data_IF_984930238847
#
_entry.id   IF_984930238847
#
_cell.length_a   1.000
_cell.length_b   1.000
_cell.length_c   1.000
_cell.angle_alpha   90.00
_cell.angle_beta   90.00
_cell.angle_gamma   90.00
#
_symmetry.space_group_name_H-M   'P 1'
#
loop_
_entity.id
_entity.type
_entity.pdbx_description
1 polymer ?
#
# COMPACT_ATOMS: atom_id res chain seq x y z
N UNK A 1 1.32 -21.84 1.33
CA UNK A 1 0.16 -21.32 2.30
C UNK A 1 0.51 -19.81 2.79
N UNK A 2 -0.24 -19.00 1.99
CA UNK A 2 0.07 -17.23 2.34
C UNK A 2 -0.54 -17.14 3.53
N UNK A 3 -1.61 -17.29 4.60
CA UNK A 3 -1.56 -17.02 5.38
C UNK A 3 -1.00 -16.60 7.10
N UNK A 4 0.17 -17.77 6.93
CA UNK A 4 1.22 -17.88 8.05
C UNK A 4 1.99 -16.82 7.98
N UNK A 5 2.15 -15.89 6.76
CA UNK A 5 3.07 -14.84 6.63
C UNK A 5 2.74 -13.46 7.22
N UNK A 6 0.88 -13.42 6.76
CA UNK A 6 0.74 -11.68 7.20
C UNK A 6 0.49 -12.09 8.63
N UNK A 7 0.25 -13.14 9.21
CA UNK A 7 0.11 -12.93 11.09
C UNK A 7 1.22 -13.63 11.38
N UNK A 8 2.87 -13.44 10.73
CA UNK A 8 4.16 -12.93 11.16
C UNK A 8 4.64 -11.65 11.32
N UNK A 9 3.98 -10.87 11.29
CA UNK A 9 4.34 -9.17 10.65
C UNK A 9 4.74 -9.02 11.95
N UNK A 10 6.05 -8.22 11.99
CA UNK A 10 6.79 -8.01 13.00
C UNK A 10 6.61 -7.23 14.37
N UNK A 11 4.77 -6.69 14.17
CA UNK A 11 4.23 -5.83 15.48
C UNK A 11 4.22 -4.32 15.21
N UNK A 12 3.69 -3.25 15.95
CA UNK A 12 3.89 -1.69 16.46
C UNK A 12 5.65 -1.11 16.23
N UNK A 13 6.23 -2.30 15.66
CA UNK A 13 7.66 -1.69 15.15
C UNK A 13 7.31 -1.07 13.67
N UNK A 14 7.27 -0.26 13.08
CA UNK A 14 7.32 0.17 11.56
C UNK A 14 8.20 -0.75 10.97
N UNK A 15 8.26 -1.86 10.30
CA UNK A 15 8.57 -2.74 9.34
C UNK A 15 9.90 -1.71 8.47
N UNK A 16 11.37 -1.95 9.26
CA UNK A 16 12.44 -0.98 8.29
C UNK A 16 12.37 -1.03 6.95
N UNK A 17 12.03 -0.31 6.05
CA UNK A 17 11.57 -0.45 4.54
C UNK A 17 12.73 -1.32 4.41
N UNK A 18 12.25 -2.83 3.43
CA UNK A 18 12.80 -3.78 3.01
C UNK A 18 13.53 -4.48 3.98
N UNK A 19 12.78 -4.90 4.84
CA UNK A 19 13.03 -6.05 5.98
C UNK A 19 12.91 -7.11 5.90
N UNK A 20 13.18 -8.35 5.99
CA UNK A 20 13.03 -9.73 5.54
C UNK A 20 11.70 -10.50 5.35
N UNK A 21 10.72 -9.66 6.26
CA UNK A 21 9.35 -9.98 6.14
C UNK A 21 8.88 -9.20 5.08
N UNK A 22 8.73 -8.08 4.77
CA UNK A 22 8.32 -7.29 3.50
C UNK A 22 8.98 -8.27 1.84
N UNK A 23 10.30 -8.53 2.20
CA UNK A 23 10.62 -9.50 0.76
C UNK A 23 10.43 -10.52 0.65
N UNK A 24 9.56 -11.32 1.93
CA UNK A 24 9.29 -12.54 1.56
C UNK A 24 7.82 -12.52 1.25
N UNK A 25 6.92 -11.52 1.76
CA UNK A 25 5.63 -11.03 1.18
C UNK A 25 5.75 -10.97 -0.12
N UNK A 26 6.66 -10.16 -0.68
CA UNK A 26 6.90 -9.79 -1.97
C UNK A 26 7.50 -10.92 -2.99
N UNK A 27 8.41 -11.69 -2.29
CA UNK A 27 8.43 -13.26 -2.98
C UNK A 27 6.81 -13.94 -2.92
N UNK A 28 6.51 -14.08 -2.11
CA UNK A 28 5.38 -15.06 -2.21
C UNK A 28 4.54 -14.12 -2.93
N UNK A 29 3.85 -12.96 -3.31
CA UNK A 29 3.51 -12.73 -4.24
C UNK A 29 3.72 -12.52 -5.33
N UNK A 30 4.70 -12.58 -6.04
CA UNK A 30 5.68 -12.66 -7.06
C UNK A 30 5.45 -14.36 -7.57
N UNK A 31 5.48 -15.16 -7.11
CA UNK A 31 6.08 -17.03 -7.17
C UNK A 31 4.19 -17.43 -7.25
N UNK A 32 3.26 -16.99 -6.30
CA UNK A 32 1.89 -17.43 -6.28
C UNK A 32 0.52 -16.17 -6.39
N UNK A 33 0.63 -15.45 -7.08
CA UNK A 33 -0.21 -14.44 -6.74
C UNK A 33 -1.72 -15.07 -6.98
N UNK A 34 -2.30 -16.39 -7.45
CA UNK A 34 -3.58 -17.14 -7.22
C UNK A 34 -3.75 -17.29 -5.96
N UNK A 35 -2.23 -17.66 -4.75
CA UNK A 35 -3.07 -18.39 -3.60
C UNK A 35 -2.94 -16.81 -2.62
N UNK A 36 -3.31 -15.83 -3.61
CA UNK A 36 -3.71 -14.23 -2.62
C UNK A 36 -5.02 -14.23 -3.19
N UNK A 37 -6.03 -14.51 -2.17
CA UNK A 37 -7.36 -14.02 -2.64
C UNK A 37 -8.26 -13.33 -1.00
N UNK A 38 -9.34 -12.27 -1.48
CA UNK A 38 -10.07 -12.04 -0.77
C UNK A 38 -10.33 -12.34 0.54
N UNK A 39 -11.20 -13.79 -0.17
CA UNK A 39 -11.90 -14.57 0.99
C UNK A 39 -10.97 -14.92 2.45
N UNK A 40 -9.61 -14.90 1.52
CA UNK A 40 -8.38 -15.76 2.75
C UNK A 40 -8.13 -14.43 3.60
N UNK A 41 -8.47 -13.44 3.53
CA UNK A 41 -8.09 -12.16 4.22
C UNK A 41 -9.03 -11.80 5.16
N UNK A 42 -8.82 -12.43 6.69
CA UNK A 42 -8.87 -10.94 7.99
C UNK A 42 -8.93 -10.12 7.96
N UNK A 43 -9.88 -8.91 8.44
CA UNK A 43 -9.59 -7.30 8.72
C UNK A 43 -8.08 -7.27 9.10
N UNK A 44 -7.63 -8.03 9.97
CA UNK A 44 -5.98 -7.16 10.61
C UNK A 44 -5.19 -8.09 8.65
N UNK A 45 -5.62 -9.12 8.56
CA UNK A 45 -4.50 -9.51 7.55
C UNK A 45 -4.85 -8.26 6.50
N UNK A 46 -6.10 -7.86 6.22
CA UNK A 46 -5.69 -7.14 5.08
C UNK A 46 -5.52 -5.57 5.35
N UNK A 47 -5.37 -4.87 6.51
CA UNK A 47 -4.82 -4.12 6.90
C UNK A 47 -2.92 -4.08 6.88
N UNK A 48 -2.44 -5.19 7.44
CA UNK A 48 -1.13 -6.04 6.99
C UNK A 48 -0.62 -5.91 5.79
N UNK A 49 -1.45 -6.49 4.95
CA UNK A 49 -1.53 -6.52 3.34
C UNK A 49 -1.40 -4.88 3.05
N UNK A 50 -2.47 -4.36 2.98
CA UNK A 50 -2.08 -2.90 2.88
C UNK A 50 -0.84 -1.87 3.47
N UNK A 51 -0.38 -2.31 4.57
CA UNK A 51 0.43 -1.34 4.83
C UNK A 51 1.74 -2.32 4.15
N UNK A 52 2.02 -3.35 3.84
CA UNK A 52 3.10 -4.07 2.83
C UNK A 52 2.79 -3.08 1.65
N UNK A 53 1.66 -2.73 1.25
CA UNK A 53 1.47 -1.68 -0.51
C UNK A 53 2.11 -0.41 -0.27
N UNK A 54 1.66 0.09 0.94
CA UNK A 54 2.17 1.42 0.90
C UNK A 54 3.71 1.81 1.38
N UNK A 55 4.44 0.89 2.09
CA UNK A 55 5.42 0.40 1.88
C UNK A 55 6.36 0.34 0.81
N UNK A 56 5.86 -0.56 -0.25
CA UNK A 56 5.99 -1.17 -1.56
C UNK A 56 5.79 0.41 -2.23
N UNK A 57 5.09 1.19 -2.44
CA UNK A 57 4.85 2.23 -2.95
C UNK A 57 6.19 3.50 -2.88
N UNK A 58 6.62 3.12 -1.69
CA UNK A 58 8.39 4.23 -1.25
C UNK A 58 9.28 3.17 -2.26
N UNK A 59 9.15 1.97 -2.24
CA UNK A 59 10.22 1.22 -2.67
C UNK A 59 10.13 1.37 -4.66
N UNK A 60 9.09 1.36 -5.05
CA UNK A 60 8.68 1.83 -6.63
C UNK A 60 9.31 2.62 -7.08
N UNK A 61 9.36 4.16 -6.06
CA UNK A 61 10.27 5.15 -6.68
C UNK A 61 11.70 4.91 -6.43
N UNK A 62 11.81 4.45 -5.29
CA UNK A 62 13.57 4.22 -5.01
C UNK A 62 13.79 3.33 -6.56
N UNK A 63 13.62 2.14 -6.40
CA UNK A 63 14.08 1.32 -7.19
C UNK A 63 13.72 1.11 -8.63
N UNK A 64 12.74 1.82 -9.21
CA UNK A 64 11.78 2.10 -10.49
C UNK A 64 11.87 0.41 -11.23
N UNK A 65 11.61 -0.18 -10.33
CA UNK A 65 11.11 -2.15 -10.62
C UNK A 65 10.01 -1.95 -11.25
N UNK A 66 8.80 -2.36 -12.23
CA UNK A 66 7.94 -2.42 -12.69
C UNK A 66 7.19 -3.54 -12.68
N UNK A 67 8.06 -4.26 -12.28
CA UNK A 67 7.94 -5.83 -11.61
C UNK A 67 7.16 -5.38 -10.12
N UNK A 68 8.06 -4.35 -9.14
CA UNK A 68 7.40 -4.48 -7.59
C UNK A 68 6.16 -3.41 -7.84
N UNK A 69 6.21 -2.75 -8.78
CA UNK A 69 4.62 -2.39 -8.94
C UNK A 69 3.83 -3.01 -9.26
N UNK A 70 3.73 -3.78 -10.51
CA UNK A 70 2.93 -4.73 -11.04
C UNK A 70 2.18 -5.75 -9.53
N UNK A 71 3.36 -6.28 -8.63
CA UNK A 71 3.24 -6.91 -7.94
C UNK A 71 2.43 -6.15 -6.50
N UNK A 72 2.56 -4.97 -6.19
CA UNK A 72 1.97 -4.44 -5.28
C UNK A 72 0.47 -3.73 -5.74
N UNK A 73 0.50 -3.55 -7.34
CA UNK A 73 -0.86 -3.38 -7.61
C UNK A 73 -1.78 -4.90 -7.51
N UNK A 74 -1.25 -5.92 -7.84
CA UNK A 74 -2.24 -7.19 -7.62
C UNK A 74 -2.55 -7.40 -6.22
N UNK A 75 -1.82 -6.87 -4.97
CA UNK A 75 -1.43 -7.09 -3.52
C UNK A 75 -2.80 -6.19 -3.54
N UNK A 76 -3.10 -4.59 -4.11
CA UNK A 76 -3.67 -3.84 -3.77
C UNK A 76 -5.41 -4.20 -4.02
N UNK A 77 -5.43 -5.30 -5.76
CA UNK A 77 -6.31 -5.24 -5.94
C UNK A 77 -6.75 -6.70 -4.87
N UNK A 78 -6.60 -7.74 -4.42
CA UNK A 78 -7.08 -8.41 -3.07
C UNK A 78 -7.15 -8.33 -2.17
N UNK A 79 -6.75 -6.80 -1.72
CA UNK A 79 -6.97 -5.98 -0.51
C UNK A 79 -8.41 -4.98 -0.86
N UNK A 80 -8.50 -4.60 -1.75
CA UNK A 80 -9.87 -4.06 -2.58
C UNK A 80 -10.93 -4.46 -2.82
N UNK A 81 -11.27 -5.91 -2.85
CA UNK A 81 -11.94 -6.77 -2.82
C UNK A 81 -12.15 -7.58 -1.73
N UNK A 82 -11.31 -7.31 -0.71
CA UNK A 82 -11.24 -7.70 1.02
C UNK A 82 -12.45 -7.37 2.15
N UNK A 83 -12.51 -6.89 3.36
CA UNK A 83 -13.36 -6.39 4.05
C UNK A 83 -13.16 -4.97 4.62
N UNK A 84 -11.93 -4.61 3.86
CA UNK A 84 -12.00 -3.23 4.51
C UNK A 84 -12.55 -2.31 3.90
N UNK A 85 -12.50 -0.66 4.41
CA UNK A 85 -12.81 0.34 3.65
C UNK A 85 -12.26 0.89 2.43
N UNK A 86 -13.36 1.22 1.67
CA UNK A 86 -13.14 1.53 0.08
C UNK A 86 -11.73 2.68 0.18
N UNK A 87 -12.16 3.79 0.95
CA UNK A 87 -11.77 4.92 1.25
C UNK A 87 -10.30 4.47 1.44
N UNK A 88 -9.76 3.97 2.84
CA UNK A 88 -8.84 3.45 2.79
C UNK A 88 -7.39 2.95 2.13
N UNK A 89 -8.44 1.69 0.93
CA UNK A 89 -7.57 1.17 0.04
C UNK A 89 -7.43 2.34 -0.94
N UNK A 90 -8.20 3.30 -1.50
CA UNK A 90 -8.02 4.40 -1.97
C UNK A 90 -6.88 5.14 -1.81
N UNK A 91 -6.32 5.26 -0.67
CA UNK A 91 -5.42 6.26 -0.56
C UNK A 91 -4.03 5.43 -0.29
N UNK A 92 -4.04 4.28 -0.05
CA UNK A 92 -2.75 3.75 -0.82
C UNK A 92 -2.77 3.80 -2.13
N UNK A 93 -3.89 2.91 -2.76
CA UNK A 93 -4.09 3.24 -4.54
C UNK A 93 -3.20 4.69 -4.94
N UNK A 94 -3.79 5.71 -4.32
CA UNK A 94 -3.24 6.74 -4.69
C UNK A 94 -2.04 6.86 -4.86
N UNK A 95 -1.07 6.73 -3.52
CA UNK A 95 0.81 6.50 -3.14
C UNK A 95 1.17 5.98 -4.10
N UNK A 96 0.47 4.60 -4.35
CA UNK A 96 0.94 3.65 -6.01
C UNK A 96 0.85 3.82 -6.96
N UNK A 97 -0.30 4.90 -7.63
CA UNK A 97 -0.25 5.13 -8.68
C UNK A 97 0.65 6.60 -8.62
N UNK A 98 0.74 7.79 -7.40
CA UNK A 98 1.97 8.71 -7.49
C UNK A 98 3.46 8.16 -7.82
N UNK A 99 3.57 6.98 -7.05
CA UNK A 99 4.64 6.27 -6.95
C UNK A 99 4.72 5.82 -8.30
N UNK A 100 4.11 4.96 -9.08
CA UNK A 100 4.80 5.03 -10.54
C UNK A 100 4.89 6.38 -11.56
N UNK A 101 4.29 7.19 -11.03
CA UNK A 101 4.57 8.57 -12.29
C UNK A 101 5.89 8.90 -12.09
N UNK A 102 5.95 9.01 -10.24
CA UNK A 102 7.55 9.63 -9.97
C UNK A 102 8.62 8.63 -10.45
N UNK A 103 8.55 7.31 -10.66
CA UNK A 103 9.48 6.16 -11.23
C UNK A 103 9.28 6.16 -12.53
N UNK A 104 8.35 6.88 -13.67
CA UNK A 104 8.44 7.27 -15.02
C UNK A 104 8.04 5.78 -15.72
N UNK A 105 6.63 4.70 -14.42
CA UNK A 105 6.37 3.36 -14.97
C UNK A 105 4.86 4.03 -15.24
N UNK A 106 4.15 3.10 -16.24
CA UNK A 106 2.91 3.27 -16.33
C UNK A 106 2.15 2.22 -15.25
N UNK A 107 0.98 3.12 -14.85
CA UNK A 107 0.01 2.48 -13.97
C UNK A 107 -0.79 1.43 -14.67
N UNK A 108 -1.59 2.10 -15.94
CA UNK A 108 -2.65 1.46 -16.51
C UNK A 108 -1.79 0.36 -16.99
N UNK A 109 -1.14 -0.11 -17.40
CA UNK A 109 -0.12 -0.94 -17.69
C UNK A 109 -0.03 -2.33 -16.68
N UNK A 110 0.26 -1.85 -15.21
CA UNK A 110 0.31 -2.60 -14.19
C UNK A 110 -1.02 -2.96 -13.79
N UNK A 111 -2.33 -2.69 -14.20
CA UNK A 111 -3.49 -2.74 -14.20
C UNK A 111 -4.03 -3.33 -15.00
N UNK A 112 -3.65 -3.51 -16.40
CA UNK A 112 -3.91 -4.48 -18.09
C UNK A 112 -3.92 -5.61 -17.26
N UNK A 113 -2.50 -5.75 -16.69
CA UNK A 113 -1.84 -6.95 -16.67
C UNK A 113 -2.94 -8.34 -15.59
N UNK A 114 -3.59 -7.66 -14.86
CA UNK A 114 -4.62 -8.28 -14.09
C UNK A 114 -5.78 -9.15 -14.62
N UNK A 115 -5.81 -10.16 -14.03
CA UNK A 115 -6.80 -10.74 -14.34
C UNK A 115 -8.11 -10.55 -14.15
N UNK A 116 -9.47 -10.37 -14.92
CA UNK A 116 -10.70 -10.05 -14.45
C UNK A 116 -10.99 -8.83 -14.54
N UNK A 117 -11.32 -8.14 -15.67
CA UNK A 117 -11.74 -6.80 -15.16
C UNK A 117 -13.26 -6.36 -15.15
N UNK A 118 -13.72 -5.03 -14.72
CA UNK A 118 -12.82 -3.91 -14.55
C UNK A 118 -13.01 -3.82 -12.99
N UNK A 119 -10.79 -3.36 -12.67
CA UNK A 119 -10.27 -3.21 -11.48
C UNK A 119 -10.74 -2.43 -10.98
N UNK A 120 -11.08 -2.45 -9.46
CA UNK A 120 -11.91 -1.35 -8.62
C UNK A 120 -10.89 0.40 -8.27
N UNK A 121 -9.22 -0.09 -8.75
CA UNK A 121 -8.10 0.84 -8.64
C UNK A 121 -7.88 1.51 -9.87
N UNK A 122 -8.29 1.26 -10.90
CA UNK A 122 -7.96 1.76 -12.45
C UNK A 122 -7.80 3.34 -12.86
N UNK A 123 -8.95 3.90 -12.30
CA UNK A 123 -9.55 5.21 -12.26
C UNK A 123 -8.56 5.91 -10.46
N UNK A 124 -8.07 5.31 -9.79
CA UNK A 124 -7.49 6.34 -8.86
C UNK A 124 -6.20 7.31 -9.68
N UNK A 125 -6.94 8.79 -8.95
CA UNK A 125 -5.96 10.08 -9.46
C UNK A 125 -4.21 9.59 -8.85
N UNK A 126 -3.50 10.18 -9.47
CA UNK A 126 -2.12 10.14 -9.18
C UNK A 126 -1.64 11.36 -8.40
N UNK A 127 -2.38 11.77 -7.22
CA UNK A 127 -1.98 12.49 -6.25
C UNK A 127 -1.44 11.89 -5.25
N UNK A 128 -0.46 12.92 -4.18
CA UNK A 128 -0.27 12.28 -3.25
C UNK A 128 -1.59 12.87 -2.28
N UNK A 129 -1.97 11.48 -1.39
CA UNK A 129 -3.27 11.81 -0.60
C UNK A 129 -2.82 12.36 1.03
N UNK A 130 -3.86 13.70 1.52
CA UNK A 130 -3.37 14.74 2.11
C UNK A 130 -2.80 14.24 3.50
N UNK A 131 -3.24 13.17 3.71
CA UNK A 131 -2.72 12.19 4.71
C UNK A 131 -1.36 11.83 4.86
N UNK A 132 -0.72 12.23 3.54
CA UNK A 132 0.98 12.28 3.23
C UNK A 132 1.66 13.07 2.83
N UNK A 133 2.95 12.91 2.81
CA UNK A 133 3.75 14.09 2.19
C UNK A 133 4.74 13.10 1.46
N UNK A 134 5.63 13.81 0.70
CA UNK A 134 6.55 12.91 0.04
C UNK A 134 7.51 13.58 0.84
N UNK A 135 8.59 13.08 0.92
CA UNK A 135 10.02 13.84 1.82
C UNK A 135 11.29 12.80 0.72
N UNK A 136 12.27 13.31 1.14
CA UNK A 136 13.47 13.26 0.34
C UNK A 136 13.55 13.00 -0.99
N UNK A 137 14.79 12.52 -2.03
CA UNK A 137 14.62 12.34 -3.09
C UNK A 137 15.51 10.80 -3.65
N UNK A 138 14.85 10.12 -5.01
CA UNK A 138 16.02 9.59 -5.67
C UNK A 138 15.86 7.76 -3.89
N UNK A 139 17.41 7.62 -3.93
CA UNK A 139 17.40 6.26 -3.12
C UNK A 139 16.74 6.81 -1.35
N UNK A 140 16.58 7.79 -1.14
CA UNK A 140 16.13 8.30 0.05
C UNK A 140 15.06 9.17 0.33
N UNK A 141 13.94 9.41 -0.91
CA UNK A 141 12.41 9.60 -1.18
C UNK A 141 11.40 8.30 -0.03
N UNK A 142 10.86 9.27 0.50
CA UNK A 142 9.38 8.26 1.08
C UNK A 142 8.49 9.02 0.78
N UNK A 143 7.40 7.98 0.72
CA UNK A 143 5.99 8.30 1.65
C UNK A 143 5.93 8.33 3.33
N UNK A 144 5.37 9.42 3.84
CA UNK A 144 5.75 9.74 4.73
C UNK A 144 3.97 10.23 5.14
N UNK A 145 3.48 9.92 6.60
CA UNK A 145 2.28 9.93 7.05
C UNK A 145 2.81 11.14 7.68
N UNK A 146 1.76 11.96 7.23
CA UNK A 146 1.54 13.80 8.04
C UNK A 146 1.47 13.14 9.53
N UNK A 147 1.73 13.55 10.94
CA UNK A 147 1.21 14.13 12.14
C UNK A 147 0.22 14.45 11.94
N UNK A 148 -0.96 13.63 12.40
CA UNK A 148 -2.09 14.47 13.17
C UNK A 148 -1.99 15.38 13.13
N UNK A 149 -2.93 16.26 12.93
CA UNK A 149 -2.85 17.81 13.45
C UNK A 149 -3.85 17.77 14.73
N UNK A 150 -3.66 16.83 15.50
CA UNK A 150 -5.16 16.46 16.20
C UNK A 150 -4.56 17.02 17.76
N UNK A 151 -4.61 18.33 17.67
CA UNK A 151 -4.44 19.49 19.30
C UNK A 151 -5.64 18.53 20.27
N UNK A 152 -5.20 17.79 21.05
CA UNK A 152 -6.37 17.53 22.55
C UNK A 152 -6.57 18.19 22.91
N UNK A 153 -5.86 19.29 23.06
CA UNK A 153 -6.28 20.44 24.15
C UNK A 153 -7.51 21.33 23.63
N UNK A 154 -7.13 21.63 22.22
CA UNK A 154 -8.12 22.80 21.16
C UNK A 154 -9.11 21.80 21.13
N UNK A 155 -9.59 20.60 20.98
CA UNK A 155 -10.67 19.67 21.30
C UNK A 155 -11.57 19.80 23.02
N UNK A 156 -10.30 19.57 23.69
CA UNK A 156 -10.82 19.40 25.05
C UNK A 156 -11.48 20.99 25.32
N UNK A 157 -10.97 22.23 24.77
CA UNK A 157 -11.60 23.09 24.67
C UNK A 157 -12.64 23.77 24.55
N UNK A 158 -12.82 23.31 23.17
CA UNK A 158 -14.30 23.21 22.52
C UNK A 158 -15.59 22.12 23.71
N UNK A 159 -14.97 21.42 23.96
CA UNK A 159 -15.87 20.03 24.44
C UNK A 159 -16.56 20.65 26.04
N UNK A 160 -15.35 21.65 26.72
CA UNK A 160 -15.80 22.13 28.20
C UNK A 160 -16.83 23.33 28.00
N UNK A 161 -17.19 23.87 26.76
CA UNK A 161 -17.89 24.92 26.47
C UNK A 161 -19.65 24.55 26.37
#
# INVERSE_FOLDING_TARGET
MVLPLLDAHPGDGVPALGSPWEAQVERSLRQDPSGWTAEALSVGRAWVLLGWVEDAATRVVRSRDPELLRTAVSALVVVAAGPLDRRDVWVVAGLLHRAADLAGLRWDHAVDQLPGEPHPVGGVPADTPPTHEEVGAGSTFAFRRRPRSFDPVALERRLSR
#
